data_IF_843404341621
#
_entry.id   IF_843404341621
#
_cell.length_a   1.000
_cell.length_b   1.000
_cell.length_c   1.000
_cell.angle_alpha   90.00
_cell.angle_beta   90.00
_cell.angle_gamma   90.00
#
_symmetry.space_group_name_H-M   'P 1'
#
loop_
_entity.id
_entity.type
_entity.pdbx_description
1 polymer ?
#
# COMPACT_ATOMS: atom_id res chain seq x y z
N UNK A 1 8.08 12.03 3.44
CA UNK A 1 8.36 13.36 4.19
C UNK A 1 8.79 14.58 3.41
N UNK A 2 9.48 14.38 2.07
CA UNK A 2 10.08 16.02 1.07
C UNK A 2 8.62 16.29 0.61
N UNK A 3 7.82 15.77 0.33
CA UNK A 3 6.31 15.97 0.17
C UNK A 3 5.92 17.38 1.22
N UNK A 4 6.14 17.87 2.51
CA UNK A 4 5.84 18.28 3.26
C UNK A 4 6.74 20.07 3.26
N UNK A 5 7.10 19.90 2.32
CA UNK A 5 7.65 21.25 1.27
C UNK A 5 8.54 22.44 2.73
N UNK A 6 8.23 23.39 3.13
CA UNK A 6 9.06 24.46 3.88
C UNK A 6 8.81 23.71 5.28
N UNK A 7 7.40 23.20 5.18
CA UNK A 7 7.30 22.76 6.56
C UNK A 7 8.48 21.01 7.39
N UNK A 8 9.10 21.01 6.20
CA UNK A 8 9.93 20.33 6.52
C UNK A 8 10.76 20.92 7.68
N UNK A 9 11.68 22.02 7.60
CA UNK A 9 12.50 23.06 8.41
C UNK A 9 11.80 22.69 9.97
N UNK A 10 10.36 22.90 9.80
CA UNK A 10 9.08 23.26 11.34
C UNK A 10 9.96 21.41 11.55
N UNK A 11 9.95 20.41 10.83
CA UNK A 11 10.33 19.14 11.39
C UNK A 11 11.72 19.04 12.03
N UNK A 12 12.48 19.74 11.44
CA UNK A 12 14.26 19.78 11.34
C UNK A 12 14.57 20.35 13.04
N UNK A 13 13.91 21.59 13.21
CA UNK A 13 13.85 22.18 14.42
C UNK A 13 12.93 21.73 15.89
N UNK A 14 12.20 20.75 15.48
CA UNK A 14 11.80 19.71 16.30
C UNK A 14 12.29 18.76 16.78
N UNK A 15 12.93 17.83 15.70
CA UNK A 15 13.65 16.73 16.11
C UNK A 15 15.22 16.40 15.27
N UNK A 16 15.74 16.01 15.62
CA UNK A 16 17.06 15.41 15.26
C UNK A 16 16.74 14.29 14.17
N UNK A 17 17.18 14.03 13.30
CA UNK A 17 17.60 13.42 12.27
C UNK A 17 18.41 12.21 12.21
N UNK A 18 18.50 10.66 12.70
CA UNK A 18 19.54 10.12 13.26
C UNK A 18 19.51 9.12 11.95
N UNK A 19 18.33 8.66 10.51
CA UNK A 19 18.92 7.93 9.82
C UNK A 19 17.60 8.67 8.66
N UNK A 20 18.12 8.73 7.59
CA UNK A 20 17.21 8.74 6.17
C UNK A 20 18.32 9.09 5.17
N UNK A 21 18.05 7.44 4.53
CA UNK A 21 19.31 7.26 3.47
C UNK A 21 19.59 8.27 2.18
N UNK A 22 18.16 8.81 1.77
CA UNK A 22 18.29 9.57 0.76
C UNK A 22 18.43 11.01 1.31
N UNK A 23 18.55 11.26 2.52
CA UNK A 23 19.15 13.05 2.97
C UNK A 23 20.70 12.87 3.65
N UNK A 24 20.52 11.70 4.37
CA UNK A 24 21.82 11.93 5.41
C UNK A 24 22.94 10.60 4.72
N UNK A 25 24.46 11.21 5.05
CA UNK A 25 24.72 9.90 4.86
C UNK A 25 25.44 9.25 6.45
N UNK A 26 24.05 8.55 7.25
CA UNK A 26 24.48 7.86 8.26
C UNK A 26 23.87 6.35 7.53
N UNK A 27 25.00 5.25 8.01
CA UNK A 27 25.02 4.19 7.28
C UNK A 27 24.41 3.20 8.83
N UNK A 28 24.25 1.86 7.94
CA UNK A 28 23.55 1.06 8.82
C UNK A 28 24.23 0.56 9.96
N UNK A 29 25.43 0.55 9.75
CA UNK A 29 26.11 -0.38 11.21
C UNK A 29 26.21 1.45 12.32
N UNK A 30 26.01 2.60 12.08
CA UNK A 30 25.99 3.44 12.44
C UNK A 30 24.58 3.37 13.55
N UNK A 31 23.62 2.93 12.45
CA UNK A 31 22.20 2.50 13.30
C UNK A 31 22.45 1.20 14.89
N UNK A 32 23.21 0.44 14.21
CA UNK A 32 23.61 -1.06 14.78
C UNK A 32 24.35 -1.03 15.69
N UNK A 33 24.98 0.35 15.98
CA UNK A 33 25.70 1.01 17.43
C UNK A 33 25.45 1.98 18.35
N UNK A 34 23.75 2.58 17.69
CA UNK A 34 22.64 3.00 18.80
C UNK A 34 22.47 1.60 19.57
N UNK A 35 21.72 2.38 21.07
CA UNK A 35 21.40 1.47 21.98
C UNK A 35 20.18 1.38 21.90
N UNK A 36 19.19 0.44 22.13
CA UNK A 36 18.13 0.05 22.12
C UNK A 36 17.40 1.22 22.45
N UNK A 37 15.89 0.91 21.96
CA UNK A 37 15.56 2.37 22.06
C UNK A 37 15.56 3.80 21.83
N UNK A 38 17.03 3.84 21.65
CA UNK A 38 17.22 5.27 21.10
C UNK A 38 16.38 5.94 20.18
N UNK A 39 15.98 5.75 19.46
CA UNK A 39 15.11 6.36 18.14
C UNK A 39 13.82 6.64 19.52
N UNK A 40 13.49 7.28 19.04
CA UNK A 40 12.29 8.31 19.57
C UNK A 40 10.87 7.75 18.57
N UNK A 41 11.29 7.85 17.12
CA UNK A 41 9.92 7.15 16.25
C UNK A 41 10.77 7.04 14.82
N UNK A 42 10.06 6.13 14.89
CA UNK A 42 10.79 5.52 13.16
C UNK A 42 9.59 5.01 12.32
N UNK A 43 9.52 5.97 11.18
CA UNK A 43 8.65 5.83 10.32
C UNK A 43 9.06 4.87 9.07
N UNK A 44 8.86 3.85 9.13
CA UNK A 44 9.66 2.62 8.07
C UNK A 44 8.38 2.62 6.60
N UNK A 45 8.97 3.03 6.31
CA UNK A 45 8.40 2.72 4.10
C UNK A 45 8.66 1.84 3.84
N UNK A 46 8.22 1.19 2.87
CA UNK A 46 8.23 0.11 1.82
C UNK A 46 7.66 -1.35 2.93
N UNK A 47 7.27 -2.34 1.95
CA UNK A 47 7.31 -3.67 2.21
C UNK A 47 8.20 -4.41 2.38
N UNK A 48 8.25 -5.61 2.96
CA UNK A 48 9.30 -6.40 3.12
C UNK A 48 9.55 -7.41 2.17
N UNK A 49 10.95 -8.32 1.34
CA UNK A 49 10.44 -8.74 0.07
C UNK A 49 11.70 -9.29 -0.07
N UNK A 50 13.13 -9.08 0.47
CA UNK A 50 14.13 -9.74 0.69
C UNK A 50 14.70 -9.82 2.31
N UNK A 51 16.16 -10.45 2.26
CA UNK A 51 16.54 -10.37 3.54
C UNK A 51 17.07 -8.80 4.43
N UNK A 52 17.41 -8.21 3.79
CA UNK A 52 17.96 -7.04 4.06
C UNK A 52 16.79 -6.08 4.12
N UNK A 53 15.76 -6.16 3.72
CA UNK A 53 14.31 -5.39 4.09
C UNK A 53 13.70 -5.89 5.50
N UNK A 54 14.19 -7.33 5.72
CA UNK A 54 13.90 -8.07 7.05
C UNK A 54 14.79 -8.20 8.15
N UNK A 55 16.02 -7.45 7.90
CA UNK A 55 17.29 -7.50 8.96
C UNK A 55 16.81 -5.84 9.25
N UNK A 56 16.35 -4.88 8.39
CA UNK A 56 16.56 -3.16 8.82
C UNK A 56 14.68 -3.29 9.70
N UNK A 57 13.94 -3.79 9.07
CA UNK A 57 12.93 -3.86 10.14
C UNK A 57 12.72 -4.59 11.41
N UNK A 58 13.44 -5.85 11.72
CA UNK A 58 13.89 -6.00 13.03
C UNK A 58 14.44 -5.12 13.45
N UNK A 59 15.97 -4.38 13.20
CA UNK A 59 16.71 -3.54 13.39
C UNK A 59 16.07 -2.57 14.05
N UNK A 60 15.11 -1.49 13.37
CA UNK A 60 14.43 -0.32 13.31
C UNK A 60 13.49 -0.69 14.46
N UNK A 61 12.67 -1.80 14.59
CA UNK A 61 12.07 -2.60 15.77
C UNK A 61 12.49 -2.10 16.93
N UNK A 62 14.00 -2.72 17.40
CA UNK A 62 14.96 -3.47 18.33
C UNK A 62 15.52 -1.72 18.54
N UNK A 63 15.82 -0.37 17.96
CA UNK A 63 16.07 0.78 18.17
C UNK A 63 15.04 1.39 18.31
N UNK A 64 13.92 1.93 18.25
CA UNK A 64 12.82 2.52 17.90
C UNK A 64 11.97 2.67 19.64
N UNK A 65 11.29 3.22 19.99
CA UNK A 65 10.17 3.31 20.82
C UNK A 65 9.09 2.98 20.56
N UNK A 66 9.05 4.07 19.34
CA UNK A 66 7.53 3.89 18.59
C UNK A 66 7.73 3.57 17.27
N UNK A 67 7.72 2.42 16.58
CA UNK A 67 7.87 1.93 15.07
C UNK A 67 5.78 2.26 14.22
N UNK A 68 6.60 3.02 12.89
CA UNK A 68 4.69 3.18 12.51
C UNK A 68 5.62 3.04 11.16
N UNK A 69 4.36 2.12 10.45
CA UNK A 69 4.51 1.68 9.22
C UNK A 69 3.72 2.95 8.32
N UNK A 70 4.72 3.13 7.98
CA UNK A 70 4.53 4.56 6.44
C UNK A 70 4.19 4.40 5.40
N UNK A 71 2.53 4.94 4.95
CA UNK A 71 2.25 3.89 3.66
C UNK A 71 1.76 2.85 3.48
N UNK A 72 1.19 2.70 2.25
CA UNK A 72 0.39 1.44 1.96
C UNK A 72 1.44 0.32 2.02
N UNK A 73 2.72 0.33 1.33
CA UNK A 73 3.59 -0.46 0.95
C UNK A 73 3.90 -1.37 2.59
N UNK A 74 4.46 0.00 3.37
CA UNK A 74 4.52 -1.07 5.19
C UNK A 74 3.30 -1.00 5.09
N UNK A 75 2.28 -0.37 5.64
CA UNK A 75 1.00 -1.00 6.63
C UNK A 75 0.50 -2.05 5.45
N UNK A 76 0.37 -2.47 4.07
CA UNK A 76 -0.66 -3.39 3.57
C UNK A 76 0.29 -4.03 2.38
N UNK A 77 1.51 -4.76 2.60
CA UNK A 77 1.72 -4.45 1.23
C UNK A 77 1.90 -3.92 -0.04
N UNK A 78 1.42 -2.81 -0.22
CA UNK A 78 0.98 -2.11 -1.30
C UNK A 78 0.67 -2.32 -2.98
N UNK A 79 0.84 -1.90 -3.73
CA UNK A 79 1.16 -2.27 -5.37
C UNK A 79 2.18 -3.54 -5.53
N UNK A 80 3.01 -3.64 -4.61
CA UNK A 80 4.12 -4.51 -4.79
C UNK A 80 3.69 -5.98 -4.01
N UNK A 81 2.89 -5.47 -3.10
CA UNK A 81 1.84 -6.97 -2.94
C UNK A 81 1.39 -7.82 -4.19
N UNK A 82 0.94 -7.07 -5.27
CA UNK A 82 0.75 -7.57 -6.14
C UNK A 82 1.34 -9.02 -7.25
N UNK A 83 2.87 -8.81 -6.47
CA UNK A 83 3.57 -10.16 -6.50
C UNK A 83 3.38 -11.36 -5.33
N UNK A 84 2.70 -11.29 -5.11
CA UNK A 84 1.94 -12.20 -4.12
C UNK A 84 1.15 -13.32 -5.41
N UNK A 85 0.30 -12.73 -6.43
CA UNK A 85 0.03 -13.55 -7.56
C UNK A 85 0.75 -14.49 -8.48
N UNK A 86 2.44 -14.39 -8.25
CA UNK A 86 3.26 -15.17 -8.81
C UNK A 86 4.29 -15.67 -7.72
N UNK A 87 4.90 -16.85 -8.30
CA UNK A 87 6.14 -17.31 -7.27
C UNK A 87 7.16 -16.36 -7.53
N UNK A 88 8.34 -16.58 -6.70
CA UNK A 88 9.70 -16.17 -7.58
C UNK A 88 9.96 -16.55 -8.89
N UNK A 89 9.77 -17.89 -8.87
CA UNK A 89 10.80 -18.70 -9.93
C UNK A 89 9.82 -18.36 -11.24
N UNK A 90 8.41 -17.69 -10.98
CA UNK A 90 7.77 -16.91 -12.28
C UNK A 90 8.01 -15.65 -12.77
N UNK A 91 8.09 -14.92 -11.53
CA UNK A 91 8.85 -13.70 -11.85
C UNK A 91 10.00 -13.15 -12.05
N UNK A 92 10.86 -14.04 -12.25
CA UNK A 92 12.20 -13.95 -12.79
C UNK A 92 12.39 -14.63 -14.13
N UNK A 93 11.63 -15.59 -14.36
CA UNK A 93 11.01 -16.31 -15.42
C UNK A 93 10.94 -15.22 -16.69
N UNK A 94 10.01 -14.78 -15.71
CA UNK A 94 9.01 -13.50 -16.63
C UNK A 94 10.10 -12.20 -16.84
N UNK A 95 10.82 -11.63 -16.03
CA UNK A 95 11.57 -10.50 -16.19
C UNK A 95 12.99 -10.96 -16.90
N UNK A 96 13.57 -12.28 -16.37
CA UNK A 96 14.97 -12.29 -17.10
C UNK A 96 15.21 -13.29 -18.41
N UNK A 97 13.60 -14.28 -18.92
CA UNK A 97 14.25 -14.74 -19.49
C UNK A 97 12.57 -14.80 -20.59
N UNK A 98 11.68 -14.21 -20.39
CA UNK A 98 10.58 -13.98 -21.34
C UNK A 98 10.11 -12.42 -22.05
N UNK A 99 10.86 -11.73 -20.93
CA UNK A 99 10.41 -10.55 -21.79
C UNK A 99 10.90 -9.98 -23.08
N UNK A 100 10.33 -9.60 -23.79
CA UNK A 100 10.17 -9.30 -25.31
C UNK A 100 11.64 -8.57 -25.23
N UNK A 101 12.04 -7.35 -24.72
CA UNK A 101 13.13 -6.38 -24.09
C UNK A 101 14.25 -7.02 -23.51
N UNK A 102 14.34 -7.80 -23.39
CA UNK A 102 15.12 -8.75 -22.74
C UNK A 102 16.14 -10.18 -23.85
N UNK A 103 17.47 -10.09 -24.02
CA UNK A 103 18.17 -11.01 -24.82
C UNK A 103 19.26 -11.73 -23.96
N UNK A 104 18.95 -12.74 -23.43
CA UNK A 104 19.43 -13.46 -21.91
C UNK A 104 20.10 -15.14 -22.50
N UNK A 105 20.79 -15.46 -23.37
CA UNK A 105 20.92 -16.30 -24.05
C UNK A 105 21.55 -17.47 -22.80
N UNK A 106 21.87 -16.69 -21.72
CA UNK A 106 22.74 -17.59 -20.94
C UNK A 106 22.08 -18.16 -19.64
N UNK A 107 20.89 -17.39 -19.97
CA UNK A 107 19.42 -17.84 -18.64
C UNK A 107 20.71 -17.28 -17.37
N UNK A 108 21.07 -16.17 -17.67
CA UNK A 108 21.50 -15.48 -16.44
C UNK A 108 20.43 -14.58 -15.39
N UNK A 109 20.67 -14.70 -14.25
CA UNK A 109 19.95 -14.38 -12.82
C UNK A 109 20.17 -14.09 -11.92
N UNK A 110 20.06 -13.09 -10.97
CA UNK A 110 20.84 -12.32 -9.92
C UNK A 110 20.96 -13.35 -8.96
N UNK A 111 22.09 -13.89 -8.76
CA UNK A 111 22.64 -15.00 -7.46
C UNK A 111 23.04 -14.43 -6.49
N UNK A 112 22.30 -14.81 -5.04
CA UNK A 112 22.52 -14.37 -3.76
C UNK A 112 23.83 -14.19 -3.22
N UNK A 113 24.92 -14.85 -4.14
CA UNK A 113 26.08 -14.99 -4.13
C UNK A 113 26.95 -15.36 -5.21
N UNK A 114 28.23 -14.35 -5.38
CA UNK A 114 28.98 -14.23 -6.96
C UNK A 114 30.04 -14.32 -6.54
N UNK A 115 30.96 -15.20 -7.01
CA UNK A 115 32.83 -15.10 -6.48
C UNK A 115 33.57 -14.03 -7.74
N UNK A 116 33.98 -13.09 -7.64
CA UNK A 116 35.11 -12.32 -8.30
C UNK A 116 36.35 -12.56 -8.37
N UNK A 117 37.41 -11.88 -9.16
CA UNK A 117 38.67 -11.49 -8.51
C UNK A 117 39.14 -10.78 -7.31
N UNK A 118 38.30 -9.83 -6.89
CA UNK A 118 38.63 -8.72 -5.87
C UNK A 118 37.70 -9.35 -4.74
N UNK A 119 36.67 -10.70 -4.72
CA UNK A 119 36.21 -11.25 -3.73
C UNK A 119 34.63 -11.84 -3.98
N UNK A 120 33.79 -11.65 -2.80
CA UNK A 120 32.80 -12.28 -2.76
C UNK A 120 31.31 -11.02 -2.93
N UNK A 121 30.81 -10.92 -3.83
CA UNK A 121 29.68 -10.42 -4.07
C UNK A 121 28.70 -10.78 -3.69
N UNK A 122 28.37 -10.26 -2.72
CA UNK A 122 26.51 -10.66 -1.95
C UNK A 122 25.36 -9.85 -2.67
N UNK A 123 23.98 -10.17 -2.72
CA UNK A 123 23.13 -9.74 -2.82
C UNK A 123 21.77 -10.52 -1.59
N UNK A 124 21.20 -9.06 -1.73
CA UNK A 124 20.11 -9.96 -0.19
C UNK A 124 19.19 -10.68 -1.40
N UNK A 125 19.15 -12.19 -0.40
CA UNK A 125 17.95 -13.01 -0.58
C UNK A 125 16.67 -12.89 -1.02
N UNK A 126 15.96 -12.92 -2.31
CA UNK A 126 14.64 -11.90 -2.44
C UNK A 126 13.93 -13.01 -1.90
N UNK A 127 13.03 -13.06 -1.13
CA UNK A 127 11.62 -13.90 -0.85
C UNK A 127 10.54 -14.38 -2.41
N UNK A 128 10.34 -15.21 -1.71
CA UNK A 128 8.99 -16.08 -2.29
C UNK A 128 7.59 -14.80 -2.41
N UNK A 129 7.43 -14.06 -1.34
CA UNK A 129 6.50 -13.14 -1.31
C UNK A 129 6.80 -11.65 -0.07
N UNK A 130 5.28 -10.99 -0.60
CA UNK A 130 6.04 -9.53 -0.04
C UNK A 130 4.82 -9.56 0.86
N UNK A 131 5.39 -9.15 1.96
CA UNK A 131 4.85 -8.65 3.63
C UNK A 131 4.95 -7.58 3.72
N UNK A 132 4.17 -7.00 4.75
CA UNK A 132 3.98 -5.64 5.64
C UNK A 132 4.58 -5.37 6.70
N UNK A 133 5.11 -4.97 6.84
CA UNK A 133 5.59 -4.58 8.13
C UNK A 133 5.39 -5.29 9.52
N UNK A 134 4.28 -5.35 9.51
CA UNK A 134 3.05 -6.29 11.04
C UNK A 134 3.45 -7.97 10.47
N UNK A 135 3.45 -8.41 9.49
CA UNK A 135 3.93 -9.67 9.19
C UNK A 135 4.81 -10.48 9.90
N UNK A 136 6.74 -8.97 10.41
CA UNK A 136 7.53 -9.29 10.54
C UNK A 136 8.05 -8.97 11.50
N UNK A 137 7.53 -7.62 12.40
CA UNK A 137 7.71 -7.21 13.58
C UNK A 137 6.29 -6.37 14.32
N UNK A 138 6.20 -6.11 15.52
CA UNK A 138 5.38 -5.67 15.85
C UNK A 138 5.36 -4.22 15.43
N UNK A 139 4.10 -3.59 15.19
CA UNK A 139 4.17 -2.31 15.15
C UNK A 139 3.46 -1.67 15.85
N UNK A 140 3.98 -0.39 15.91
CA UNK A 140 2.65 0.48 16.85
C UNK A 140 1.55 1.37 16.45
N UNK A 141 2.21 1.74 14.96
CA UNK A 141 0.49 2.47 14.62
C UNK A 141 0.87 2.09 12.58
N UNK A 142 -0.13 2.62 12.45
CA UNK A 142 -0.14 2.62 11.11
C UNK A 142 -0.52 4.44 10.06
N UNK A 143 0.04 4.64 9.30
CA UNK A 143 -0.35 5.85 8.51
C UNK A 143 -0.29 5.23 7.03
N UNK A 144 -1.57 5.17 6.50
CA UNK A 144 -2.16 4.47 5.05
C UNK A 144 -1.69 5.68 4.08
N UNK A 145 -1.76 5.26 2.92
CA UNK A 145 -2.17 6.12 1.79
C UNK A 145 -0.68 5.53 0.77
N UNK A 146 -0.81 6.37 -0.01
CA UNK A 146 0.04 5.99 -1.61
C UNK A 146 1.08 7.56 -2.02
N UNK A 147 1.27 8.23 -1.97
CA UNK A 147 1.99 8.47 -0.44
C UNK A 147 0.51 8.55 0.70
N UNK A 148 0.97 8.78 1.57
CA UNK A 148 0.02 9.44 3.19
C UNK A 148 -0.08 11.31 2.84
N UNK A 149 -1.32 11.45 3.08
CA UNK A 149 -1.28 12.76 3.29
C UNK A 149 -0.47 13.79 3.76
N UNK A 150 -0.40 14.66 3.41
CA UNK A 150 0.91 15.99 4.21
C UNK A 150 0.71 15.92 5.39
N UNK A 151 -1.25 16.70 5.16
CA UNK A 151 -1.73 17.13 6.53
C UNK A 151 -1.62 16.09 7.71
N UNK A 152 -2.37 15.13 6.95
CA UNK A 152 -2.10 14.28 8.20
C UNK A 152 -1.19 13.91 9.05
N UNK A 153 0.33 13.76 7.90
CA UNK A 153 1.44 13.20 8.46
C UNK A 153 1.87 14.37 9.26
N UNK A 154 1.78 15.63 9.42
CA UNK A 154 2.23 16.37 10.23
C UNK A 154 1.36 16.75 11.45
N UNK A 155 0.18 16.31 11.21
CA UNK A 155 -0.77 16.19 12.16
C UNK A 155 -0.16 15.36 13.48
N UNK A 156 0.22 13.91 12.92
CA UNK A 156 0.35 13.04 13.69
C UNK A 156 1.60 13.14 14.08
N UNK A 157 2.68 13.42 13.30
CA UNK A 157 4.03 14.15 14.24
C UNK A 157 4.05 14.79 15.02
N UNK A 158 3.65 16.65 14.88
CA UNK A 158 2.73 17.01 16.14
C UNK A 158 2.40 16.39 17.14
N UNK A 159 1.39 15.84 17.26
CA UNK A 159 0.78 14.62 18.51
C UNK A 159 1.97 14.03 18.96
N UNK A 160 3.22 13.39 17.93
CA UNK A 160 4.00 12.53 18.82
C UNK A 160 5.06 13.30 19.49
N UNK A 161 5.52 14.26 18.50
CA UNK A 161 6.40 15.34 19.64
C UNK A 161 5.98 16.07 20.40
N UNK A 162 4.22 16.83 20.74
CA UNK A 162 3.76 17.41 21.55
C UNK A 162 3.82 16.12 22.79
N UNK A 163 4.22 14.61 22.58
CA UNK A 163 3.45 13.81 23.91
C UNK A 163 1.83 14.00 24.12
N UNK A 164 1.07 14.06 23.30
CA UNK A 164 -0.33 14.03 23.33
C UNK A 164 -0.85 12.39 23.17
N UNK A 165 -1.50 12.24 23.97
CA UNK A 165 -2.64 10.91 24.07
C UNK A 165 -2.47 10.24 22.56
N UNK A 166 -1.87 9.56 22.10
CA UNK A 166 -2.24 8.50 21.10
C UNK A 166 -3.19 7.54 21.64
N UNK A 167 -3.76 7.19 20.76
CA UNK A 167 -5.06 5.73 20.44
C UNK A 167 -4.22 4.68 20.57
N UNK A 168 -4.39 3.73 21.21
CA UNK A 168 -3.66 2.51 21.49
C UNK A 168 -3.06 2.06 20.34
N UNK A 169 -2.23 1.30 20.49
CA UNK A 169 -1.02 0.48 19.99
C UNK A 169 -1.40 -0.71 19.15
N UNK A 170 -1.61 -0.50 17.70
CA UNK A 170 -1.90 -1.19 16.39
C UNK A 170 -3.16 -0.77 15.76
N UNK A 171 -3.29 0.79 16.29
CA UNK A 171 -4.34 1.76 15.55
C UNK A 171 -3.80 2.24 14.29
N UNK A 172 -4.59 2.64 13.70
CA UNK A 172 -4.19 3.42 12.18
C UNK A 172 -4.51 4.42 12.94
N UNK A 173 -3.99 5.89 12.65
CA UNK A 173 -3.49 7.33 12.67
C UNK A 173 -3.27 7.93 11.23
N UNK A 174 -3.61 9.54 11.85
CA UNK A 174 -4.15 9.64 10.23
C UNK A 174 -4.57 9.95 9.56
N UNK A 175 -6.18 8.92 9.99
CA UNK A 175 -7.28 8.86 8.75
C UNK A 175 -8.48 8.75 9.72
N UNK A 176 -9.84 8.37 9.01
CA UNK A 176 -11.01 8.03 9.88
C UNK A 176 -11.18 6.40 9.52
N UNK A 177 -12.12 6.36 10.51
CA UNK A 177 -12.77 4.80 10.91
C UNK A 177 -13.81 4.49 9.52
N UNK A 178 -14.77 5.53 8.96
CA UNK A 178 -15.69 5.39 8.22
C UNK A 178 -15.00 5.41 6.70
N UNK A 179 -16.25 5.37 5.55
CA UNK A 179 -15.48 4.58 4.33
C UNK A 179 -15.36 5.60 3.75
N UNK A 180 -14.47 5.64 2.49
CA UNK A 180 -13.84 7.06 1.52
C UNK A 180 -15.47 8.02 1.03
N UNK A 181 -16.46 6.73 0.65
CA UNK A 181 -18.09 7.31 0.53
C UNK A 181 -18.45 8.22 1.43
N UNK A 182 -18.15 8.05 2.67
CA UNK A 182 -18.66 8.79 3.52
C UNK A 182 -18.64 10.10 3.35
N UNK A 183 -17.15 10.42 2.78
CA UNK A 183 -16.27 11.53 2.94
C UNK A 183 -16.35 12.28 1.04
N UNK A 184 -16.92 11.51 0.39
CA UNK A 184 -16.89 11.73 -1.37
C UNK A 184 -18.33 12.99 -1.40
N UNK A 185 -17.58 13.78 -2.48
CA UNK A 185 -18.39 15.25 -2.85
C UNK A 185 -19.47 14.61 -3.88
N UNK A 186 -19.29 13.44 -4.13
CA UNK A 186 -20.37 13.23 -5.71
C UNK A 186 -21.30 12.69 -5.07
N UNK A 187 -22.72 12.83 -5.79
CA UNK A 187 -23.95 12.53 -5.63
C UNK A 187 -24.17 11.01 -5.95
N UNK A 188 -24.89 10.92 -4.48
CA UNK A 188 -25.54 9.12 -4.58
C UNK A 188 -26.22 8.88 -4.77
N UNK A 189 -27.09 8.38 -5.71
CA UNK A 189 -28.48 7.69 -5.59
C UNK A 189 -29.01 6.62 -4.97
N UNK A 190 -29.78 6.23 -4.18
CA UNK A 190 -30.18 4.92 -3.41
C UNK A 190 -30.58 3.70 -4.27
N UNK A 191 -30.54 4.17 -5.69
CA UNK A 191 -30.71 2.85 -6.54
C UNK A 191 -30.19 2.66 -7.69
N UNK A 192 -28.71 2.29 -7.24
CA UNK A 192 -27.93 2.06 -7.76
C UNK A 192 -27.92 0.90 -8.90
N UNK A 193 -28.34 1.04 -10.30
CA UNK A 193 -28.18 -0.34 -11.32
C UNK A 193 -27.45 -0.31 -12.29
N UNK A 194 -26.69 -1.15 -12.61
CA UNK A 194 -25.35 -1.12 -13.70
C UNK A 194 -25.63 -2.60 -14.35
N UNK A 195 -26.06 -2.11 -15.69
CA UNK A 195 -25.76 -3.34 -16.69
C UNK A 195 -24.61 -3.75 -17.68
N UNK A 196 -23.44 -2.78 -17.41
CA UNK A 196 -22.55 -2.71 -17.65
C UNK A 196 -21.25 -1.82 -17.05
N UNK A 197 -19.80 -2.40 -16.96
CA UNK A 197 -19.16 -1.59 -16.25
C UNK A 197 -18.21 -1.13 -17.58
N UNK A 198 -17.39 -0.06 -17.49
CA UNK A 198 -16.46 0.49 -18.45
C UNK A 198 -15.39 1.14 -17.70
N UNK A 199 -14.21 1.17 -18.31
CA UNK A 199 -13.13 1.49 -17.92
C UNK A 199 -13.12 3.29 -17.91
N UNK A 200 -12.17 4.02 -17.06
CA UNK A 200 -12.23 5.08 -16.70
C UNK A 200 -12.47 6.20 -18.38
N UNK A 201 -11.69 5.96 -19.08
CA UNK A 201 -11.45 6.28 -20.83
C UNK A 201 -12.48 5.86 -22.11
N UNK A 202 -13.29 4.96 -20.87
CA UNK A 202 -14.35 4.61 -22.60
C UNK A 202 -15.81 5.59 -22.26
N UNK A 203 -15.96 6.54 -20.98
CA UNK A 203 -16.88 7.18 -20.79
C UNK A 203 -16.39 8.59 -20.77
N UNK A 204 -17.10 9.45 -20.69
CA UNK A 204 -17.00 10.84 -20.00
C UNK A 204 -17.80 11.32 -18.82
N UNK A 205 -17.25 11.59 -18.36
CA UNK A 205 -17.49 11.79 -16.81
C UNK A 205 -18.24 13.31 -16.55
N UNK A 206 -19.56 12.33 -15.83
CA UNK A 206 -20.36 13.88 -15.58
C UNK A 206 -19.67 14.78 -14.58
N UNK A 207 -19.13 14.52 -13.35
CA UNK A 207 -18.46 15.16 -12.59
C UNK A 207 -18.92 15.18 -11.44
N UNK A 208 -20.10 14.55 -11.01
CA UNK A 208 -21.19 15.06 -10.41
C UNK A 208 -21.20 13.59 -9.81
N UNK A 209 -22.13 12.64 -10.10
CA UNK A 209 -22.54 11.45 -10.22
C UNK A 209 -21.39 10.16 -9.97
N UNK A 210 -21.92 9.66 -8.89
CA UNK A 210 -20.60 8.66 -8.13
C UNK A 210 -20.45 7.79 -9.76
N UNK A 211 -19.38 7.20 -9.63
CA UNK A 211 -18.59 6.60 -10.79
C UNK A 211 -19.26 4.68 -10.63
N UNK A 212 -19.82 4.57 -9.44
CA UNK A 212 -20.11 2.80 -9.67
C UNK A 212 -21.70 3.60 -10.49
N UNK A 213 -22.14 4.60 -9.96
CA UNK A 213 -23.27 4.76 -10.99
C UNK A 213 -23.56 4.97 -12.25
N UNK A 214 -21.94 5.75 -12.83
CA UNK A 214 -21.59 5.61 -14.10
C UNK A 214 -20.94 4.50 -14.68
N UNK A 215 -21.20 3.46 -14.09
CA UNK A 215 -20.69 2.31 -14.33
C UNK A 215 -18.86 1.99 -14.20
N UNK A 216 -18.36 2.82 -13.78
CA UNK A 216 -16.93 2.64 -13.44
C UNK A 216 -16.98 2.67 -11.91
N UNK A 217 -15.61 1.09 -12.38
CA UNK A 217 -15.47 0.87 -10.67
C UNK A 217 -14.71 1.37 -9.94
N UNK A 218 -15.39 1.97 -8.19
CA UNK A 218 -14.48 2.54 -7.54
C UNK A 218 -14.35 1.60 -5.96
N UNK A 219 -13.50 2.19 -6.00
CA UNK A 219 -12.54 1.32 -4.37
C UNK A 219 -13.51 1.85 -3.20
N UNK A 220 -14.21 3.00 -3.20
CA UNK A 220 -14.48 3.94 -2.19
C UNK A 220 -15.51 3.66 -1.26
N UNK A 221 -16.35 2.11 -1.36
CA UNK A 221 -16.88 1.32 -0.23
C UNK A 221 -15.58 0.46 0.52
N UNK A 222 -14.68 0.09 0.24
CA UNK A 222 -13.83 -0.69 0.60
C UNK A 222 -12.55 -0.09 1.58
N UNK A 223 -12.52 1.35 1.02
CA UNK A 223 -11.10 2.45 1.62
C UNK A 223 -11.81 2.81 2.22
N UNK A 224 -11.01 3.40 3.41
CA UNK A 224 -11.03 4.54 4.62
C UNK A 224 -10.86 5.49 4.16
N UNK A 225 -11.99 6.17 4.84
CA UNK A 225 -11.77 7.98 4.98
C UNK A 225 -10.25 8.71 5.29
N UNK A 226 -10.01 10.07 5.16
CA UNK A 226 -9.28 10.73 5.51
C UNK A 226 -8.22 11.30 4.90
N UNK A 227 -8.24 11.10 2.94
CA UNK A 227 -7.36 11.06 2.32
C UNK A 227 -8.22 12.59 1.66
N UNK A 228 -9.17 13.11 2.00
CA UNK A 228 -9.33 14.17 1.30
C UNK A 228 -10.16 14.17 0.32
N UNK A 229 -10.85 12.92 -0.38
CA UNK A 229 -11.21 12.27 -1.71
C UNK A 229 -9.93 12.62 -2.74
N UNK A 230 -9.06 13.03 -2.59
CA UNK A 230 -7.54 13.59 -3.84
C UNK A 230 -8.26 13.12 -5.02
N UNK A 231 -8.33 11.51 -5.50
CA UNK A 231 -8.54 10.89 -6.42
C UNK A 231 -10.10 11.26 -6.89
N UNK A 232 -10.64 11.43 -6.59
CA UNK A 232 -12.28 11.73 -6.85
C UNK A 232 -12.13 13.38 -7.36
N UNK A 233 -11.72 14.57 -6.53
CA UNK A 233 -11.05 15.67 -7.22
C UNK A 233 -10.52 16.18 -8.24
N UNK A 234 -9.48 15.10 -8.76
CA UNK A 234 -8.95 14.65 -9.60
C UNK A 234 -9.42 13.76 -10.72
N UNK A 235 -10.78 14.08 -10.70
CA UNK A 235 -11.79 13.07 -11.61
C UNK A 235 -11.13 11.71 -11.82
N UNK A 236 -11.10 11.50 -11.21
CA UNK A 236 -10.45 9.44 -10.84
C UNK A 236 -11.26 8.43 -9.97
N UNK A 237 -11.42 7.40 -10.21
CA UNK A 237 -12.35 6.36 -9.23
C UNK A 237 -11.39 6.48 -7.93
N UNK A 238 -11.70 6.23 -6.85
CA UNK A 238 -11.04 5.36 -5.63
C UNK A 238 -10.12 4.48 -6.04
N UNK A 239 -8.90 4.27 -5.57
CA UNK A 239 -7.99 3.15 -5.93
C UNK A 239 -7.43 2.38 -4.81
N UNK A 240 -7.91 2.86 -3.81
CA UNK A 240 -7.82 2.12 -2.20
C UNK A 240 -6.23 1.83 -1.70
N UNK A 241 -6.12 2.57 -1.73
CA UNK A 241 -4.32 2.95 -1.12
C UNK A 241 -4.47 3.62 0.32
N UNK A 242 -5.95 3.73 1.02
CA UNK A 242 -5.99 4.10 2.50
C UNK A 242 -6.29 2.83 3.20
N UNK A 243 -6.49 1.98 2.44
CA UNK A 243 -6.87 -0.02 2.92
C UNK A 243 -8.39 0.25 3.94
N UNK A 244 -8.81 -0.50 4.23
CA UNK A 244 -10.15 -1.48 4.52
C UNK A 244 -10.69 -0.29 6.12
N UNK A 245 -11.94 0.60 6.05
CA UNK A 245 -12.20 0.79 7.06
C UNK A 245 -12.80 -0.31 8.26
N UNK A 246 -12.92 0.37 9.26
CA UNK A 246 -13.45 -0.28 10.81
C UNK A 246 -14.10 -1.22 10.15
N UNK A 247 -14.02 -2.44 10.53
CA UNK A 247 -15.08 -3.69 10.57
C UNK A 247 -15.11 -4.03 9.24
N UNK A 248 -14.03 -3.83 8.24
CA UNK A 248 -13.61 -4.45 7.12
C UNK A 248 -12.32 -5.41 7.14
N UNK A 249 -12.45 -6.81 7.02
CA UNK A 249 -11.25 -7.25 7.07
C UNK A 249 -11.03 -7.54 5.60
N UNK A 250 -11.09 -7.87 5.03
CA UNK A 250 -10.92 -7.97 3.65
C UNK A 250 -11.58 -6.33 2.53
N UNK A 251 -11.05 -6.10 1.91
CA UNK A 251 -11.19 -4.97 1.06
C UNK A 251 -12.09 -5.82 -0.45
N UNK A 252 -11.23 -7.03 -0.97
CA UNK A 252 -11.59 -7.54 -2.03
C UNK A 252 -13.12 -7.61 -1.92
N UNK A 253 -13.19 -9.04 -0.87
CA UNK A 253 -14.54 -9.46 -0.59
C UNK A 253 -15.72 -8.27 -0.38
N UNK A 254 -15.26 -7.20 0.24
CA UNK A 254 -16.41 -6.05 0.40
C UNK A 254 -16.68 -5.01 -1.02
N UNK A 255 -15.52 -5.35 -1.45
CA UNK A 255 -15.93 -5.03 -3.44
C UNK A 255 -16.76 -5.84 -3.89
N UNK A 256 -16.59 -6.69 -3.66
CA UNK A 256 -17.35 -8.11 -4.67
C UNK A 256 -18.51 -7.93 -3.77
N UNK A 257 -18.87 -7.65 -3.19
CA UNK A 257 -20.33 -7.81 -2.52
C UNK A 257 -21.07 -6.76 -2.86
N UNK A 258 -19.89 -5.56 -2.77
CA UNK A 258 -20.36 -4.15 -3.12
C UNK A 258 -20.87 -4.28 -4.95
N UNK A 259 -20.38 -4.70 -5.61
CA UNK A 259 -20.31 -4.88 -6.92
C UNK A 259 -21.69 -5.83 -7.23
N UNK A 260 -21.61 -6.85 -6.31
CA UNK A 260 -22.93 -7.74 -6.64
C UNK A 260 -24.50 -7.20 -6.36
N UNK A 261 -24.27 -6.20 -5.33
CA UNK A 261 -25.51 -5.42 -4.66
C UNK A 261 -25.77 -4.30 -6.14
N UNK A 262 -25.36 -4.17 -7.00
CA UNK A 262 -25.64 -3.03 -8.01
C UNK A 262 -25.64 -3.54 -9.45
N UNK A 263 -25.39 -4.72 -9.49
CA UNK A 263 -25.59 -5.37 -10.18
C UNK A 263 -27.83 -5.54 -11.00
N UNK A 264 -27.92 -4.70 -12.33
CA UNK A 264 -29.58 -4.66 -12.15
C UNK A 264 -29.92 -5.81 -13.20
N UNK A 265 -28.94 -7.22 -12.96
CA UNK A 265 -29.65 -8.31 -14.02
C UNK A 265 -29.93 -9.54 -12.98
N UNK A 266 -30.93 -10.42 -13.20
CA UNK A 266 -31.33 -11.51 -12.23
C UNK A 266 -31.00 -12.89 -12.88
N UNK A 267 -30.58 -13.12 -14.76
CA UNK A 267 -30.54 -14.19 -15.40
C UNK A 267 -28.82 -14.46 -15.16
N UNK A 268 -28.37 -15.41 -14.87
CA UNK A 268 -26.96 -16.17 -14.36
C UNK A 268 -26.33 -15.71 -15.45
N UNK A 269 -26.34 -16.10 -17.11
CA UNK A 269 -25.99 -15.37 -18.06
C UNK A 269 -25.30 -13.73 -18.36
N UNK A 270 -26.65 -13.23 -18.13
CA UNK A 270 -26.77 -11.57 -18.06
C UNK A 270 -25.67 -11.02 -17.30
N UNK A 271 -25.71 -11.81 -15.64
CA UNK A 271 -24.67 -11.61 -14.67
C UNK A 271 -23.18 -11.33 -14.75
N UNK A 272 -23.19 -12.82 -15.70
CA UNK A 272 -21.72 -13.40 -15.89
C UNK A 272 -21.06 -12.00 -17.57
N UNK A 273 -21.97 -11.78 -18.17
CA UNK A 273 -21.83 -10.85 -19.39
C UNK A 273 -21.02 -9.62 -18.62
N UNK A 274 -22.04 -9.16 -17.68
CA UNK A 274 -21.83 -7.68 -16.87
C UNK A 274 -20.22 -7.98 -16.39
N UNK A 275 -20.28 -9.18 -15.61
CA UNK A 275 -18.70 -9.00 -14.46
C UNK A 275 -17.28 -9.14 -15.43
N UNK A 276 -17.74 -9.58 -16.74
CA UNK A 276 -16.91 -9.87 -18.25
C UNK A 276 -15.87 -8.40 -18.84
N UNK A 277 -16.75 -7.68 -18.15
CA UNK A 277 -16.11 -5.94 -18.24
C UNK A 277 -15.22 -5.89 -16.90
N UNK A 278 -15.31 -6.72 -15.73
CA UNK A 278 -14.62 -6.38 -14.88
C UNK A 278 -12.85 -7.07 -15.35
N UNK A 279 -12.33 -6.52 -15.94
CA UNK A 279 -10.78 -6.54 -16.06
C UNK A 279 -10.26 -6.99 -15.06
N UNK A 280 -9.42 -7.84 -14.91
CA UNK A 280 -7.73 -7.92 -13.68
C UNK A 280 -8.43 -7.95 -12.31
N UNK A 281 -10.08 -8.32 -12.01
CA UNK A 281 -10.60 -8.58 -10.85
C UNK A 281 -9.41 -8.00 -9.18
N UNK A 282 -8.47 -9.32 -9.70
CA UNK A 282 -7.80 -9.73 -8.44
C UNK A 282 -6.33 -8.52 -8.10
N UNK A 283 -6.32 -7.98 -9.30
CA UNK A 283 -5.68 -6.45 -9.51
C UNK A 283 -5.93 -5.31 -9.10
N UNK A 284 -7.29 -5.42 -9.01
CA UNK A 284 -8.37 -4.31 -8.83
C UNK A 284 -8.74 -3.93 -7.14
N UNK A 285 -9.19 -4.78 -6.60
CA UNK A 285 -9.97 -5.36 -5.74
C UNK A 285 -8.26 -5.03 -4.66
N UNK A 286 -7.74 -6.26 -5.22
CA UNK A 286 -6.99 -6.18 -4.15
C UNK A 286 -4.98 -5.15 -4.55
N UNK A 287 -5.39 -4.16 -5.12
CA UNK A 287 -3.84 -3.15 -5.60
C UNK A 287 -3.21 -2.98 -4.31
N UNK A 288 -3.32 -3.06 -3.15
CA UNK A 288 -3.19 -2.45 -2.38
C UNK A 288 -2.48 -3.29 -1.18
N UNK A 289 -3.62 -4.43 -0.84
CA UNK A 289 -4.09 -5.02 0.15
C UNK A 289 -3.60 -6.57 0.10
N UNK A 290 -3.22 -7.13 -1.05
CA UNK A 290 -3.23 -8.50 -1.71
C UNK A 290 -2.36 -9.43 0.15
N UNK A 291 -1.76 -9.29 0.25
CA UNK A 291 -1.07 -9.82 1.24
C UNK A 291 -1.06 -9.53 2.78
N UNK A 292 -2.40 -8.63 3.23
CA UNK A 292 -3.04 -9.15 4.49
C UNK A 292 -4.25 -9.44 4.06
N UNK A 293 -4.71 -10.05 2.41
CA UNK A 293 -6.15 -10.50 2.04
C UNK A 293 -6.27 -12.14 2.88
N UNK A 294 -7.34 -12.47 2.33
CA UNK A 294 -7.71 -13.56 2.34
C UNK A 294 -7.15 -14.85 1.57
N UNK A 295 -6.88 -14.24 0.00
CA UNK A 295 -6.13 -14.58 -0.38
C UNK A 295 -4.93 -14.56 -0.61
N UNK A 296 -4.07 -13.87 0.06
CA UNK A 296 -2.62 -13.16 0.69
C UNK A 296 -0.82 -13.97 -0.50
N UNK A 297 -1.36 -15.05 -1.18
CA UNK A 297 -0.26 -15.37 -2.13
C UNK A 297 -0.72 -16.94 -2.94
N UNK A 298 0.13 -16.67 -4.01
CA UNK A 298 0.07 -18.02 -4.97
C UNK A 298 0.51 -19.26 -3.84
N UNK A 299 0.11 -20.47 -3.75
CA UNK A 299 1.01 -21.17 -2.71
C UNK A 299 1.56 -22.03 -4.30
N UNK A 300 2.94 -22.05 -3.82
CA UNK A 300 3.24 -23.54 -4.93
C UNK A 300 3.07 -24.71 -4.86
#
# INVERSE_FOLDING_TARGET
MLDVHEKLFDVIAAADLVFWPIALDIKYHDVEEMPDQHIDLTLFNGAVRNSENEHMAKLFRKKSKILVAYGSCSHLGGIPGLANFSTKEEIFRRVYSESESVVNPDDLKPLSEYEVKEGILNLPEFFNDVRPLAQVVEVDYFIPGCPPQTERLLEVFVAIVSGAELPPKGSVIGAETKTQCDECIRKKTENKRIKKFYRPWEIIDDGISCFMEQGVICIGPATRAGCGYRCIKGNAPCRGCYGPPAGVTDPGAKMMSSIASIIDEKEPEEISRVLEDVVDPAGLFYRFSLPVSLIRRKLS
#
